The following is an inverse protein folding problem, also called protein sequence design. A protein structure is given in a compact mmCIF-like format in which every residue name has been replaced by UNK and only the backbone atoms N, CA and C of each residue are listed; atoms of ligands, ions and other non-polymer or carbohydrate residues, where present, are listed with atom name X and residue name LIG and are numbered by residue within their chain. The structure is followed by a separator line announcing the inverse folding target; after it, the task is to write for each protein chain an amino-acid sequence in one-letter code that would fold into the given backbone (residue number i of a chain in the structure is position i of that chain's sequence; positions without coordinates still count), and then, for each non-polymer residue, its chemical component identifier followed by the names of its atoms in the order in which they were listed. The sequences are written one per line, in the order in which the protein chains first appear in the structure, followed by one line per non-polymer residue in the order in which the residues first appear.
data_IF_835082932815
#
_entry.id   IF_835082932815
#
_cell.length_a   1.000
_cell.length_b   1.000
_cell.length_c   1.000
_cell.angle_alpha   90.00
_cell.angle_beta   90.00
_cell.angle_gamma   90.00
#
_symmetry.space_group_name_H-M   'P 1'
#
loop_
_entity.id
_entity.type
_entity.pdbx_description
1 polymer ?
#
# COMPACT_ATOMS: atom_id res chain seq x y z
N UNK A 1 13.98 9.38 75.85
CA UNK A 1 13.96 8.16 75.01
C UNK A 1 13.54 8.44 73.65
N UNK A 2 14.32 8.86 72.51
CA UNK A 2 13.77 9.30 71.58
C UNK A 2 13.67 8.32 70.05
N UNK A 3 12.63 8.52 69.91
CA UNK A 3 11.70 7.25 69.27
C UNK A 3 12.89 7.10 67.96
N UNK A 4 13.29 6.00 67.43
CA UNK A 4 13.74 5.91 66.09
C UNK A 4 12.66 5.93 65.19
N UNK A 5 12.33 6.17 63.92
CA UNK A 5 11.60 5.84 62.82
C UNK A 5 12.79 5.14 61.94
N UNK A 6 12.47 4.26 61.38
CA UNK A 6 13.05 3.46 60.71
C UNK A 6 12.86 4.11 59.01
N UNK A 7 13.35 4.33 58.07
CA UNK A 7 12.91 4.90 56.69
C UNK A 7 12.54 3.54 56.11
N UNK A 8 11.58 4.41 55.44
CA UNK A 8 9.87 2.73 54.46
C UNK A 8 10.96 2.94 53.15
N UNK A 9 11.62 1.78 52.61
CA UNK A 9 12.44 1.72 51.59
C UNK A 9 11.85 2.38 50.21
N UNK A 10 12.76 3.28 49.27
CA UNK A 10 12.18 3.40 48.02
C UNK A 10 12.20 2.52 47.28
N UNK A 11 10.90 2.10 47.00
CA UNK A 11 10.54 1.05 45.77
C UNK A 11 11.62 1.74 44.38
N UNK A 12 12.80 0.95 44.34
CA UNK A 12 13.24 1.59 43.21
C UNK A 12 12.39 0.48 41.80
N UNK A 13 11.88 1.67 41.00
CA UNK A 13 11.59 0.88 39.72
C UNK A 13 12.25 0.21 38.77
N UNK A 14 11.79 -1.31 38.68
CA UNK A 14 12.46 -1.55 37.66
C UNK A 14 12.54 -1.53 36.77
N UNK A 15 14.14 -1.75 36.32
CA UNK A 15 14.68 -0.76 35.24
C UNK A 15 13.52 -1.18 33.83
N UNK A 16 13.07 0.08 33.17
CA UNK A 16 12.27 -0.53 31.94
C UNK A 16 12.91 -1.21 30.86
N UNK A 17 12.12 -2.40 30.51
CA UNK A 17 12.87 -3.28 29.47
C UNK A 17 13.68 -2.22 28.03
N UNK A 18 14.90 -2.57 27.47
CA UNK A 18 15.48 -1.72 26.61
C UNK A 18 14.47 -2.25 25.85
N UNK A 19 14.15 -0.70 25.16
CA UNK A 19 13.59 -0.01 24.02
C UNK A 19 14.04 -0.83 22.58
N UNK A 20 13.10 -0.83 21.05
CA UNK A 20 13.99 -1.46 19.97
C UNK A 20 14.91 -0.23 19.68
N UNK A 21 15.78 -0.06 18.80
CA UNK A 21 16.19 0.97 18.31
C UNK A 21 16.43 0.95 16.79
N UNK A 22 15.88 2.14 16.46
CA UNK A 22 15.13 2.36 15.48
C UNK A 22 16.07 2.40 14.29
N UNK A 23 17.36 3.21 14.64
CA UNK A 23 18.40 3.42 13.66
C UNK A 23 19.13 2.03 13.31
N UNK A 24 19.46 0.59 14.36
CA UNK A 24 19.20 -0.41 14.00
C UNK A 24 18.48 -1.22 12.86
N UNK A 25 16.83 -0.74 12.73
CA UNK A 25 16.10 -1.53 12.33
C UNK A 25 16.17 -0.55 10.41
N UNK A 26 16.39 0.46 10.56
CA UNK A 26 16.80 1.49 9.45
C UNK A 26 17.88 0.67 8.30
N UNK A 27 18.96 0.21 9.29
CA UNK A 27 20.10 -0.06 8.51
C UNK A 27 20.14 -1.74 8.25
N UNK A 28 19.04 -2.44 8.84
CA UNK A 28 18.77 -4.11 8.61
C UNK A 28 17.42 -3.45 7.60
N UNK A 29 16.72 -3.04 7.11
CA UNK A 29 16.00 -2.75 5.97
C UNK A 29 16.79 -2.18 4.84
N UNK A 30 18.21 -1.69 4.89
CA UNK A 30 18.67 -0.52 3.83
C UNK A 30 19.65 -1.84 3.22
N UNK A 31 20.23 -3.09 4.36
CA UNK A 31 21.19 -4.38 4.21
C UNK A 31 20.36 -4.95 3.20
N UNK A 32 19.00 -5.12 3.83
CA UNK A 32 18.09 -6.23 2.67
C UNK A 32 17.99 -5.45 1.70
N UNK A 33 17.72 -4.40 1.75
CA UNK A 33 17.58 -3.56 0.21
C UNK A 33 18.83 -3.43 -0.70
N UNK A 34 19.96 -4.23 -0.21
CA UNK A 34 21.18 -3.87 -0.74
C UNK A 34 21.39 -4.78 -2.28
N UNK A 35 22.31 -4.29 -3.17
CA UNK A 35 22.56 -5.01 -4.76
C UNK A 35 22.97 -6.78 -4.25
N UNK A 36 22.29 -6.91 -5.16
CA UNK A 36 22.33 -8.90 -5.43
C UNK A 36 22.38 -9.75 -4.20
N UNK A 37 21.86 -9.41 -3.26
CA UNK A 37 21.55 -9.79 -1.62
C UNK A 37 20.12 -10.86 -1.78
N UNK A 38 19.69 -10.32 -2.13
CA UNK A 38 18.23 -10.75 -1.91
C UNK A 38 17.20 -10.33 -2.26
N UNK A 39 15.98 -10.96 -3.21
CA UNK A 39 14.94 -10.81 -3.61
C UNK A 39 13.81 -9.73 -2.87
N UNK A 40 13.91 -9.14 -3.42
CA UNK A 40 13.03 -7.90 -2.99
C UNK A 40 11.60 -7.53 -3.45
N UNK A 41 10.69 -7.34 -3.12
CA UNK A 41 9.28 -7.23 -3.40
C UNK A 41 8.89 -5.73 -2.80
N UNK A 42 8.24 -4.78 -3.56
CA UNK A 42 7.28 -3.61 -2.56
C UNK A 42 5.95 -3.66 -2.34
N UNK A 43 5.16 -3.74 -1.44
CA UNK A 43 3.33 -3.78 -1.54
C UNK A 43 2.83 -2.33 -1.54
N UNK A 44 2.76 -1.58 -2.09
CA UNK A 44 2.08 -0.40 -2.07
C UNK A 44 0.42 -0.38 -1.99
N UNK A 45 0.61 0.22 -0.71
CA UNK A 45 -1.50 0.40 -0.62
C UNK A 45 -1.51 2.00 -0.70
N UNK A 46 -2.76 2.07 -0.47
CA UNK A 46 -3.64 3.59 -0.29
C UNK A 46 -2.80 4.97 0.25
N UNK A 47 -2.32 4.81 1.07
CA UNK A 47 -1.16 5.49 1.62
C UNK A 47 -0.48 6.17 1.02
N UNK A 48 0.26 5.64 -0.09
CA UNK A 48 1.17 5.85 -0.83
C UNK A 48 0.98 7.29 -1.51
N UNK A 49 -0.40 7.07 -2.55
CA UNK A 49 -0.39 8.44 -3.16
C UNK A 49 -1.09 9.49 -1.99
N UNK A 50 -1.12 9.64 -0.86
CA UNK A 50 -1.76 10.24 0.12
C UNK A 50 -0.54 11.02 0.48
N UNK A 51 0.89 10.45 0.41
CA UNK A 51 2.00 11.42 0.63
C UNK A 51 2.81 12.16 -0.42
N UNK A 52 1.42 12.53 -1.53
CA UNK A 52 1.84 13.55 -2.04
C UNK A 52 1.07 14.60 -2.36
N UNK A 53 1.59 15.72 -2.13
CA UNK A 53 0.65 17.16 -1.44
C UNK A 53 0.72 17.89 -2.40
N UNK A 54 -0.53 18.31 -3.28
CA UNK A 54 -0.86 19.09 -4.20
C UNK A 54 -1.43 20.52 -3.96
N UNK A 55 -1.21 21.31 -3.91
CA UNK A 55 -1.84 22.39 -4.06
C UNK A 55 -3.23 22.75 -4.75
N UNK A 56 -4.39 22.57 -4.41
CA UNK A 56 -5.93 22.50 -4.81
C UNK A 56 -6.54 24.00 -4.33
N UNK A 57 -6.82 24.53 -4.41
CA UNK A 57 -7.96 25.88 -4.09
C UNK A 57 -7.20 26.89 -3.13
N UNK A 58 -6.16 26.42 -3.11
CA UNK A 58 -5.17 26.99 -1.79
C UNK A 58 -5.09 26.07 -0.26
N UNK A 59 -5.41 25.29 -0.65
CA UNK A 59 -5.15 23.72 0.58
C UNK A 59 -3.88 22.80 0.04
N UNK A 60 -3.04 22.47 0.24
CA UNK A 60 -2.17 21.32 0.45
C UNK A 60 -3.22 20.09 0.50
N UNK A 61 -3.69 19.46 -0.25
CA UNK A 61 -4.35 18.33 -0.43
C UNK A 61 -3.47 17.02 -0.51
N UNK A 62 -4.24 16.27 -0.39
CA UNK A 62 -3.38 14.34 -1.07
C UNK A 62 -4.21 14.26 -2.76
N UNK A 63 -3.21 13.87 -3.38
CA UNK A 63 -2.91 13.62 -4.57
C UNK A 63 -4.24 12.62 -5.09
N UNK A 64 -4.07 11.68 -4.28
CA UNK A 64 -5.54 10.79 -4.13
C UNK A 64 -5.30 10.15 -2.71
N UNK A 65 -6.91 10.12 -2.83
CA UNK A 65 -7.34 10.06 -1.05
C UNK A 65 -7.11 8.67 -0.59
N UNK A 66 -7.31 8.01 0.92
CA UNK A 66 -6.89 6.73 1.15
C UNK A 66 -8.80 6.44 0.78
N UNK A 67 -8.87 5.00 1.26
CA UNK A 67 -10.38 4.48 1.50
C UNK A 67 -11.17 4.97 2.45
N UNK A 68 -10.79 5.78 3.34
CA UNK A 68 -11.51 6.70 4.22
C UNK A 68 -11.89 7.72 3.10
N UNK A 69 -10.96 8.49 2.75
CA UNK A 69 -11.08 9.56 2.04
C UNK A 69 -12.28 9.26 0.63
N UNK A 70 -11.67 8.36 0.18
CA UNK A 70 -12.86 8.00 -1.54
C UNK A 70 -14.10 7.66 -1.11
N UNK A 71 -14.02 6.90 0.18
CA UNK A 71 -15.44 6.66 0.57
C UNK A 71 -16.41 7.76 0.93
N UNK A 72 -15.82 8.60 1.10
CA UNK A 72 -16.52 10.14 2.14
C UNK A 72 -16.97 10.85 0.41
N UNK A 73 -16.15 11.34 -0.84
CA UNK A 73 -16.23 11.33 -1.48
C UNK A 73 -17.54 10.73 -2.21
N UNK A 74 -17.48 9.52 -2.83
CA UNK A 74 -18.26 8.89 -2.95
C UNK A 74 -20.03 9.22 -2.37
N UNK A 75 -19.93 9.01 -0.86
CA UNK A 75 -20.91 8.95 -0.34
C UNK A 75 -21.49 10.51 -0.80
N UNK A 76 -20.44 11.40 -0.91
CA UNK A 76 -21.20 12.80 -0.94
C UNK A 76 -21.91 13.29 -2.46
N UNK A 77 -21.20 12.51 -3.27
CA UNK A 77 -21.63 12.21 -4.68
C UNK A 77 -22.91 11.74 -5.15
N UNK A 78 -23.01 10.33 -4.27
CA UNK A 78 -24.10 9.55 -4.55
C UNK A 78 -25.29 10.19 -3.80
N UNK A 79 -25.23 10.91 -2.39
CA UNK A 79 -26.01 11.37 -1.85
C UNK A 79 -26.72 12.83 -2.91
N UNK A 80 -26.08 13.18 -3.26
CA UNK A 80 -26.41 14.56 -4.21
C UNK A 80 -27.15 13.69 -5.80
N UNK A 81 -26.59 13.12 -6.31
CA UNK A 81 -27.71 12.08 -7.30
C UNK A 81 -29.11 11.89 -7.45
N UNK A 82 -29.55 12.43 -7.26
CA UNK A 82 -31.10 11.71 -7.39
C UNK A 82 -31.53 10.95 -7.80
N UNK A 83 -31.12 10.53 -8.68
CA UNK A 83 -31.38 9.05 -9.83
C UNK A 83 -30.73 7.84 -8.23
N UNK A 84 -29.37 8.26 -7.89
CA UNK A 84 -28.51 7.18 -7.48
C UNK A 84 -29.12 7.07 -6.10
N UNK A 85 -29.59 8.21 -5.48
CA UNK A 85 -29.55 8.36 -4.17
C UNK A 85 -30.96 7.42 -3.61
N UNK A 86 -31.77 6.98 -3.81
CA UNK A 86 -32.61 6.49 -3.23
C UNK A 86 -32.36 4.51 -3.05
N UNK A 87 -31.65 4.34 -4.26
CA UNK A 87 -31.02 3.03 -4.31
C UNK A 87 -29.56 2.77 -3.21
N UNK A 88 -29.10 3.94 -3.41
CA UNK A 88 -27.82 3.96 -2.27
C UNK A 88 -28.49 3.77 -1.01
N UNK A 89 -29.21 4.90 -0.44
CA UNK A 89 -29.92 4.58 0.72
C UNK A 89 -30.52 3.06 1.16
N UNK A 90 -30.96 2.47 0.82
CA UNK A 90 -31.21 1.16 0.83
C UNK A 90 -30.15 -0.02 0.73
N UNK A 91 -28.94 0.32 0.27
CA UNK A 91 -27.88 -0.59 0.35
C UNK A 91 -27.36 -0.18 1.22
N UNK A 92 -27.32 1.21 1.94
CA UNK A 92 -26.44 1.53 3.26
C UNK A 92 -27.84 0.88 4.77
N UNK A 93 -28.89 0.96 4.03
CA UNK A 93 -29.46 0.44 5.05
C UNK A 93 -29.67 -1.00 5.70
N UNK A 94 -29.25 -1.88 4.16
CA UNK A 94 -29.53 -3.20 4.41
C UNK A 94 -27.99 -3.62 5.47
N UNK A 95 -26.80 -2.75 4.94
CA UNK A 95 -25.53 -3.11 5.59
C UNK A 95 -25.45 -2.50 6.89
N UNK A 96 -26.14 -1.97 7.38
CA UNK A 96 -26.39 -1.13 9.28
C UNK A 96 -27.26 -1.96 9.69
N UNK A 97 -27.80 -3.13 8.94
CA UNK A 97 -28.45 -4.07 9.61
C UNK A 97 -28.01 -5.53 9.97
N UNK A 98 -27.17 -5.21 8.47
CA UNK A 98 -26.19 -6.60 8.70
C UNK A 98 -24.91 -6.30 9.96
N UNK A 99 -24.76 -4.93 10.73
CA UNK A 99 -23.85 -5.03 11.64
C UNK A 99 -22.98 -3.76 11.15
N UNK A 100 -22.48 -3.62 10.11
CA UNK A 100 -21.90 -2.73 9.54
C UNK A 100 -22.37 -1.09 9.05
N UNK A 101 -22.65 -0.19 10.34
CA UNK A 101 -22.89 0.89 10.03
C UNK A 101 -22.18 1.84 9.36
N UNK A 102 -20.89 1.81 9.16
CA UNK A 102 -20.08 2.56 8.45
C UNK A 102 -19.16 2.30 7.67
N UNK A 103 -19.87 0.99 6.51
CA UNK A 103 -18.99 0.75 5.21
C UNK A 103 -18.35 1.69 4.32
N UNK A 104 -16.99 1.01 4.07
CA UNK A 104 -16.17 2.14 3.68
C UNK A 104 -16.62 1.61 1.75
N UNK A 105 -16.50 2.53 0.71
CA UNK A 105 -16.60 2.12 -0.66
C UNK A 105 -16.19 0.79 -0.90
N UNK A 106 -15.27 -0.19 -0.77
CA UNK A 106 -14.76 -1.51 -0.90
C UNK A 106 -16.33 -2.40 -0.43
N UNK A 107 -17.51 -2.17 0.46
CA UNK A 107 -17.59 -2.93 0.92
C UNK A 107 -19.16 -2.31 0.43
N UNK A 108 -19.44 -1.28 0.13
CA UNK A 108 -20.45 -0.71 -0.75
C UNK A 108 -20.71 -1.05 -2.07
N UNK A 109 -19.46 -1.41 -2.98
CA UNK A 109 -19.08 -1.94 -3.96
C UNK A 109 -20.09 -3.60 -4.05
N UNK A 110 -19.13 -4.23 -3.03
CA UNK A 110 -19.69 -5.67 -2.72
C UNK A 110 -21.29 -5.71 -2.15
N UNK A 111 -21.27 -4.97 -1.53
CA UNK A 111 -22.91 -5.26 -1.36
C UNK A 111 -23.69 -5.10 -2.51
N UNK A 112 -23.83 -4.40 -3.48
CA UNK A 112 -24.29 -3.62 -4.54
C UNK A 112 -24.16 -4.83 -5.66
N UNK A 113 -23.05 -5.89 -5.54
CA UNK A 113 -22.71 -6.97 -6.81
C UNK A 113 -23.34 -8.07 -6.40
N UNK A 114 -23.69 -8.13 -5.04
CA UNK A 114 -23.84 -9.52 -4.59
C UNK A 114 -25.37 -9.09 -4.68
N UNK A 115 -26.48 -8.33 -4.40
CA UNK A 115 -27.53 -8.09 -4.51
C UNK A 115 -27.58 -7.79 -6.04
N UNK A 116 -26.98 -7.42 -7.00
CA UNK A 116 -27.35 -7.32 -7.99
C UNK A 116 -27.33 -9.10 -9.11
N UNK A 117 -26.83 -9.93 -8.52
CA UNK A 117 -26.75 -11.36 -8.91
C UNK A 117 -27.47 -11.87 -8.12
N UNK A 118 -28.16 -11.51 -7.34
CA UNK A 118 -29.55 -12.41 -6.63
C UNK A 118 -30.77 -11.46 -7.04
N UNK A 119 -30.87 -10.24 -7.61
CA UNK A 119 -31.67 -9.59 -8.38
C UNK A 119 -32.14 -9.55 -9.43
N UNK A 120 -31.53 -10.93 -10.13
CA UNK A 120 -31.67 -11.38 -11.31
C UNK A 120 -33.29 -12.06 -11.42
N UNK A 121 -33.10 -12.87 -10.08
CA UNK A 121 -34.20 -13.50 -9.59
C UNK A 121 -35.83 -12.91 -9.36
N UNK A 122 -35.75 -11.20 -9.67
CA UNK A 122 -36.92 -10.00 -9.27
C UNK A 122 -36.20 -9.29 -8.17
N UNK A 123 -36.95 -8.29 -7.98
CA UNK A 123 -36.64 -7.38 -7.29
C UNK A 123 -36.45 -7.39 -6.03
N UNK A 124 -35.22 -6.47 -4.87
CA UNK A 124 -35.00 -6.96 -3.40
C UNK A 124 -35.61 -5.89 -3.17
N UNK A 125 -36.46 -5.39 -1.88
CA UNK A 125 -36.64 -4.04 -1.42
C UNK A 125 -36.66 -2.88 -2.39
N UNK A 126 -37.55 -3.38 -3.52
CA UNK A 126 -37.43 -1.86 -4.51
C UNK A 126 -36.52 -2.15 -5.43
N UNK A 127 -35.02 -2.69 -5.08
CA UNK A 127 -33.58 -3.00 -6.10
C UNK A 127 -33.96 -3.52 -7.02
N UNK A 128 -34.48 -3.23 -8.21
CA UNK A 128 -33.83 -3.93 -9.63
C UNK A 128 -32.67 -4.41 -9.79
N UNK A 129 -32.53 -5.32 -10.61
CA UNK A 129 -31.21 -5.60 -11.27
C UNK A 129 -30.61 -3.91 -12.08
N UNK A 130 -31.39 -3.52 -13.17
CA UNK A 130 -31.28 -2.57 -13.69
C UNK A 130 -30.68 -1.11 -12.78
N UNK A 131 -31.33 -0.99 -11.94
CA UNK A 131 -31.12 -0.05 -10.65
C UNK A 131 -29.99 -0.26 -9.90
N UNK A 132 -29.31 -1.40 -9.77
CA UNK A 132 -28.33 -1.43 -8.89
C UNK A 132 -26.98 -2.05 -10.12
N UNK A 133 -26.84 -2.03 -11.17
CA UNK A 133 -26.28 -1.91 -12.33
C UNK A 133 -25.77 -0.14 -12.66
N UNK A 134 -27.21 0.07 -12.48
CA UNK A 134 -26.56 1.72 -12.60
C UNK A 134 -25.85 2.12 -11.73
N UNK A 135 -26.02 1.95 -10.40
CA UNK A 135 -25.13 2.29 -9.26
C UNK A 135 -23.64 1.86 -9.09
N UNK A 136 -23.90 0.19 -9.50
CA UNK A 136 -22.60 -0.03 -9.34
C UNK A 136 -21.51 0.97 -10.26
N UNK A 137 -21.99 1.37 -11.74
CA UNK A 137 -21.64 2.28 -12.57
C UNK A 137 -21.09 3.06 -12.56
N UNK A 138 -22.19 3.96 -11.73
CA UNK A 138 -22.28 5.15 -11.24
C UNK A 138 -20.57 5.64 -9.84
N UNK A 139 -20.63 4.38 -9.02
CA UNK A 139 -19.43 4.40 -8.08
C UNK A 139 -18.43 3.82 -8.67
N UNK A 140 -18.16 3.28 -9.95
CA UNK A 140 -17.11 3.15 -10.41
C UNK A 140 -16.91 4.50 -11.23
N UNK A 141 -17.42 4.95 -11.93
CA UNK A 141 -16.97 6.23 -12.60
C UNK A 141 -16.21 7.22 -11.38
N UNK A 142 -17.56 7.51 -10.28
CA UNK A 142 -16.21 8.47 -9.02
C UNK A 142 -15.58 8.21 -8.91
N UNK A 143 -15.63 6.48 -8.65
CA UNK A 143 -13.90 5.94 -8.41
C UNK A 143 -12.78 6.35 -9.14
N UNK A 144 -13.11 5.96 -10.31
CA UNK A 144 -11.91 6.54 -11.43
C UNK A 144 -12.17 7.83 -11.25
N UNK A 145 -13.11 8.79 -11.42
CA UNK A 145 -12.94 10.23 -11.73
C UNK A 145 -11.76 10.38 -10.44
N UNK A 146 -11.66 10.17 -9.11
CA UNK A 146 -11.02 10.16 -8.03
C UNK A 146 -9.61 9.92 -8.62
N UNK A 147 -9.43 8.51 -9.07
CA UNK A 147 -7.98 7.71 -8.80
C UNK A 147 -7.05 8.40 -10.12
N UNK A 148 -7.60 8.64 -11.28
CA UNK A 148 -7.21 8.87 -12.32
C UNK A 148 -6.35 10.26 -12.36
N UNK A 149 -6.10 10.44 -11.40
CA UNK A 149 -4.94 11.58 -11.35
C UNK A 149 -3.54 11.17 -11.60
N UNK A 150 -2.45 12.12 -12.47
CA UNK A 150 -1.01 12.46 -12.79
C UNK A 150 -0.01 12.59 -11.56
N UNK A 151 1.28 11.94 -11.62
CA UNK A 151 2.08 12.79 -10.67
C UNK A 151 2.18 14.10 -11.37
N UNK A 152 2.22 14.87 -10.28
CA UNK A 152 2.53 16.30 -10.35
C UNK A 152 3.84 17.06 -10.66
N UNK A 153 5.00 16.09 -10.90
CA UNK A 153 6.31 16.15 -11.17
C UNK A 153 6.99 14.94 -11.47
N UNK A 154 8.32 15.32 -12.09
CA UNK A 154 9.07 13.80 -11.80
C UNK A 154 9.79 13.70 -11.01
N UNK A 155 9.91 14.15 -9.37
CA UNK A 155 10.63 14.13 -8.40
C UNK A 155 10.21 13.33 -7.08
N UNK A 156 8.89 12.93 -7.11
CA UNK A 156 7.78 12.06 -6.21
C UNK A 156 8.43 11.18 -5.32
N UNK A 157 7.91 10.19 -5.17
CA UNK A 157 8.62 8.97 -4.32
C UNK A 157 8.35 7.72 -5.88
N UNK A 158 7.22 7.42 -6.18
CA UNK A 158 7.22 6.78 -7.29
C UNK A 158 8.27 7.19 -7.83
N UNK A 159 8.98 8.32 -8.44
CA UNK A 159 9.90 8.53 -9.42
C UNK A 159 11.11 7.62 -8.81
N UNK A 160 11.73 8.22 -7.18
CA UNK A 160 12.69 8.03 -6.50
C UNK A 160 12.53 6.09 -6.45
N UNK A 161 11.35 5.32 -6.21
CA UNK A 161 11.66 3.88 -6.15
C UNK A 161 11.69 3.32 -7.88
N UNK A 162 11.36 4.24 -8.77
CA UNK A 162 11.89 3.60 -10.17
C UNK A 162 12.86 3.71 -10.43
N UNK A 163 13.30 4.99 -10.08
CA UNK A 163 14.56 5.35 -10.37
C UNK A 163 15.60 3.79 -9.43
N UNK A 164 15.22 3.57 -8.14
CA UNK A 164 16.14 2.83 -7.84
C UNK A 164 15.84 1.20 -7.89
N UNK A 165 14.84 0.81 -8.48
CA UNK A 165 14.44 -0.24 -9.63
C UNK A 165 15.04 -0.51 -10.65
N UNK A 166 15.26 0.57 -11.56
CA UNK A 166 16.31 0.47 -12.71
C UNK A 166 17.98 1.01 -12.95
N UNK A 167 18.09 1.61 -11.51
CA UNK A 167 19.66 1.44 -11.31
C UNK A 167 20.47 0.71 -10.18
N UNK A 168 19.70 0.22 -9.14
CA UNK A 168 20.38 -1.06 -7.95
C UNK A 168 20.46 -2.19 -8.85
N UNK A 169 21.83 -2.41 -9.19
CA UNK A 169 22.25 -3.98 -10.13
C UNK A 169 21.33 -5.12 -8.82
N UNK A 170 20.30 -6.24 -9.77
CA UNK A 170 19.73 -7.38 -9.18
C UNK A 170 19.80 -8.31 -9.85
N UNK A 171 19.92 -9.61 -9.41
CA UNK A 171 20.65 -11.01 -10.05
C UNK A 171 18.83 -11.65 -10.63
N UNK A 172 17.87 -10.92 -9.66
CA UNK A 172 16.43 -11.50 -9.78
C UNK A 172 15.83 -9.66 -9.70
N UNK A 173 14.54 -9.90 -10.64
CA UNK A 173 14.15 -8.70 -11.00
C UNK A 173 13.00 -7.85 -9.25
N UNK A 174 13.43 -6.63 -9.35
CA UNK A 174 12.26 -5.91 -8.40
C UNK A 174 10.94 -6.08 -8.79
N UNK A 175 9.86 -6.83 -7.94
CA UNK A 175 8.35 -6.82 -7.52
C UNK A 175 7.83 -5.96 -7.37
N UNK A 176 6.52 -5.11 -7.67
CA UNK A 176 5.85 -4.37 -7.28
C UNK A 176 4.72 -4.72 -7.09
N UNK A 177 3.53 -5.08 -5.81
CA UNK A 177 2.58 -5.50 -5.61
C UNK A 177 1.95 -3.86 -5.40
N UNK A 178 0.42 -3.80 -5.81
CA UNK A 178 0.07 -3.16 -5.71
C UNK A 178 -1.39 -2.95 -5.56
N UNK A 179 -2.19 -2.78 -3.99
CA UNK A 179 -3.72 -2.49 -3.62
C UNK A 179 -4.43 -1.25 -4.75
N UNK A 180 -3.68 -0.15 -5.42
CA UNK A 180 -4.26 0.71 -5.87
C UNK A 180 -4.76 0.50 -7.22
N UNK A 181 -5.85 1.17 -7.00
CA UNK A 181 -6.55 1.27 -8.75
C UNK A 181 -5.61 2.57 -9.73
N UNK A 182 -5.16 3.23 -9.14
CA UNK A 182 -4.52 4.27 -10.18
C UNK A 182 -3.07 3.65 -10.80
N UNK A 183 -2.88 4.47 -12.07
CA UNK A 183 -1.74 3.96 -12.78
C UNK A 183 0.04 5.06 -12.23
N UNK A 184 0.18 5.65 -10.59
CA UNK A 184 1.26 6.27 -10.73
C UNK A 184 2.42 5.62 -10.77
N UNK A 185 2.62 4.26 -10.66
CA UNK A 185 3.46 3.56 -10.31
C UNK A 185 4.08 3.04 -12.08
N UNK A 186 3.40 2.97 -12.72
CA UNK A 186 3.53 2.66 -14.38
C UNK A 186 4.01 4.07 -15.19
N UNK A 187 3.06 5.35 -14.37
CA UNK A 187 3.42 6.65 -15.15
C UNK A 187 5.32 6.59 -14.57
N UNK A 188 4.99 6.85 -12.99
CA UNK A 188 6.42 6.88 -12.43
C UNK A 188 7.89 5.86 -13.47
N UNK A 189 7.12 4.79 -14.36
CA UNK A 189 8.75 4.20 -14.53
C UNK A 189 8.74 3.78 -15.39
N UNK A 190 7.82 4.64 -16.62
CA UNK A 190 8.03 4.64 -18.03
C UNK A 190 9.23 5.68 -17.90
N UNK A 191 8.21 7.40 -17.02
CA UNK A 191 9.17 8.66 -17.06
C UNK A 191 10.92 8.74 -16.46
N UNK A 192 10.68 7.61 -16.05
CA UNK A 192 12.08 6.94 -15.48
C UNK A 192 12.74 6.13 -16.80
N UNK A 193 12.07 5.70 -17.76
CA UNK A 193 12.68 4.62 -18.59
C UNK A 193 12.89 3.37 -18.02
N UNK A 194 12.34 3.05 -17.01
CA UNK A 194 12.38 1.93 -16.44
C UNK A 194 11.56 0.88 -17.08
N UNK A 195 12.01 -0.19 -17.54
CA UNK A 195 11.11 -1.62 -18.17
C UNK A 195 10.43 -2.16 -17.14
N UNK A 196 8.82 -2.47 -17.93
CA UNK A 196 8.48 -3.17 -16.65
C UNK A 196 7.71 -4.13 -17.59
N UNK A 197 6.95 -5.20 -16.45
CA UNK A 197 6.11 -6.46 -17.06
C UNK A 197 4.95 -6.21 -16.00
N UNK A 198 3.67 -6.20 -16.56
CA UNK A 198 2.36 -6.36 -15.81
C UNK A 198 1.49 -7.27 -15.97
N UNK A 199 2.09 -8.02 -16.43
CA UNK A 199 1.45 -9.36 -17.13
C UNK A 199 0.94 -9.07 -18.24
N UNK A 200 0.59 -8.01 -19.26
CA UNK A 200 -0.07 -7.77 -20.18
C UNK A 200 0.63 -7.74 -21.20
N UNK A 201 0.86 -8.07 -22.67
CA UNK A 201 1.80 -8.02 -23.15
C UNK A 201 1.19 -6.84 -24.51
N UNK A 202 2.20 -5.89 -24.80
CA UNK A 202 2.16 -4.80 -24.91
C UNK A 202 2.45 -3.59 -24.14
N UNK A 203 2.70 -2.35 -24.69
CA UNK A 203 2.95 -0.89 -23.93
C UNK A 203 1.81 0.01 -23.68
N UNK A 204 1.81 0.87 -22.29
CA UNK A 204 0.64 1.83 -21.96
C UNK A 204 1.38 3.26 -22.93
N UNK A 205 2.51 2.85 -22.34
CA UNK A 205 3.75 4.43 -23.05
C UNK A 205 4.61 3.46 -23.38
N UNK A 206 5.24 3.65 -25.05
CA UNK A 206 6.95 2.92 -25.18
C UNK A 206 7.59 3.57 -25.41
N UNK A 207 8.41 3.45 -24.48
CA UNK A 207 10.48 4.10 -24.90
C UNK A 207 11.30 3.40 -25.69
N UNK A 208 12.15 3.49 -26.45
CA UNK A 208 13.36 3.12 -26.84
C UNK A 208 14.80 2.79 -25.87
N UNK A 209 14.45 1.15 -26.04
CA UNK A 209 15.68 0.66 -25.02
C UNK A 209 16.84 0.00 -25.34
N UNK A 210 18.04 0.90 -26.19
CA UNK A 210 19.06 0.22 -26.60
C UNK A 210 19.46 -0.92 -25.77
N UNK A 211 19.13 -1.14 -24.54
CA UNK A 211 19.83 -2.26 -23.78
C UNK A 211 18.89 -3.59 -23.94
N UNK A 212 17.95 -3.43 -24.14
CA UNK A 212 17.28 -4.50 -24.49
C UNK A 212 17.53 -5.52 -25.49
N UNK A 213 17.71 -4.68 -26.68
CA UNK A 213 18.01 -4.96 -27.96
C UNK A 213 18.98 -5.99 -28.31
N UNK A 214 19.75 -5.84 -27.32
CA UNK A 214 21.30 -6.22 -26.47
C UNK A 214 21.38 -7.98 -26.65
N UNK A 215 20.46 -8.13 -26.02
CA UNK A 215 19.99 -9.24 -25.04
C UNK A 215 19.04 -10.17 -25.26
N UNK A 216 19.01 -11.40 -25.60
CA UNK A 216 18.06 -12.33 -25.57
C UNK A 216 17.08 -12.93 -24.85
N UNK A 217 17.12 -12.26 -23.66
CA UNK A 217 16.09 -12.42 -22.55
C UNK A 217 15.83 -10.74 -21.78
N UNK A 218 14.42 -10.94 -21.34
CA UNK A 218 14.32 -9.88 -20.25
C UNK A 218 15.37 -9.60 -19.05
N UNK A 219 15.86 -8.40 -19.21
CA UNK A 219 17.37 -7.91 -18.23
C UNK A 219 16.39 -7.99 -16.53
N UNK A 220 17.30 -8.09 -15.82
CA UNK A 220 16.39 -8.24 -14.57
C UNK A 220 16.55 -7.20 -13.87
N UNK A 221 16.60 -6.05 -14.44
CA UNK A 221 16.72 -4.92 -14.76
C UNK A 221 15.22 -4.36 -14.72
N UNK A 222 14.32 -5.16 -15.43
CA UNK A 222 12.66 -4.93 -15.50
C UNK A 222 11.72 -5.27 -14.43
N UNK A 223 11.38 -4.34 -14.11
CA UNK A 223 10.49 -4.29 -13.00
C UNK A 223 9.28 -5.23 -13.03
N UNK A 224 8.97 -6.47 -12.39
CA UNK A 224 7.78 -6.84 -11.89
C UNK A 224 6.48 -6.24 -11.11
N UNK A 225 5.35 -5.55 -11.88
CA UNK A 225 4.62 -4.65 -11.28
C UNK A 225 2.90 -5.58 -11.46
N UNK A 226 2.58 -5.92 -10.25
CA UNK A 226 1.07 -6.78 -10.05
C UNK A 226 0.20 -5.97 -9.71
N UNK A 227 -0.93 -5.83 -9.79
CA UNK A 227 -2.03 -5.29 -9.68
C UNK A 227 -3.41 -6.01 -8.87
N UNK A 228 -2.64 -6.22 -7.78
CA UNK A 228 -3.61 -7.13 -7.07
C UNK A 228 -5.60 -7.01 -6.95
N UNK A 229 -5.26 -5.43 -6.75
CA UNK A 229 -7.26 -5.18 -6.60
C UNK A 229 -7.77 -5.09 -7.82
N UNK A 230 -6.57 -4.85 -9.25
CA UNK A 230 -6.83 -4.32 -10.62
C UNK A 230 -7.18 -2.92 -10.68
N UNK A 231 -7.37 -2.31 -12.17
CA UNK A 231 -6.57 -0.85 -12.10
C UNK A 231 -7.74 -0.33 -12.97
N UNK A 232 -7.63 1.01 -13.03
CA UNK A 232 -8.49 1.99 -13.53
C UNK A 232 -8.86 1.51 -15.14
N UNK A 233 -7.40 1.20 -15.66
CA UNK A 233 -7.46 0.88 -17.34
C UNK A 233 -7.55 -0.21 -17.73
N UNK A 234 -7.71 -1.23 -16.77
CA UNK A 234 -8.51 -2.58 -17.33
C UNK A 234 -9.75 -2.85 -17.66
N UNK A 235 -10.06 -3.29 -18.34
CA UNK A 235 -11.79 -4.04 -19.30
C UNK A 235 -11.91 -5.35 -19.54
N UNK A 236 -12.90 -5.69 -18.81
CA UNK A 236 -13.62 -6.89 -19.26
C UNK A 236 -14.02 -6.33 -20.54
N UNK A 237 -13.93 -7.05 -21.70
CA UNK A 237 -14.78 -7.90 -23.06
C UNK A 237 -16.05 -8.33 -22.83
N UNK A 238 -16.84 -8.21 -24.24
CA UNK A 238 -17.96 -8.89 -24.03
C UNK A 238 -17.48 -10.72 -23.98
N UNK A 239 -16.10 -11.20 -24.59
CA UNK A 239 -16.21 -12.24 -24.81
C UNK A 239 -15.36 -12.88 -23.61
N UNK A 240 -15.33 -11.67 -22.34
CA UNK A 240 -14.87 -12.34 -20.98
C UNK A 240 -13.46 -12.42 -20.78
N UNK A 241 -12.23 -11.74 -21.60
CA UNK A 241 -11.48 -11.44 -21.75
C UNK A 241 -11.15 -10.30 -20.89
N UNK A 242 -9.73 -10.26 -20.60
CA UNK A 242 -9.26 -9.00 -19.90
C UNK A 242 -8.26 -8.25 -20.52
N UNK A 243 -8.70 -7.20 -20.86
CA UNK A 243 -7.44 -6.22 -22.25
C UNK A 243 -7.23 -5.06 -21.32
N UNK A 244 -6.08 -4.06 -21.20
CA UNK A 244 -5.45 -2.82 -21.17
C UNK A 244 -6.12 -2.15 -22.38
N UNK A 245 -6.59 -0.86 -22.08
CA UNK A 245 -7.21 -0.08 -22.93
C UNK A 245 -6.82 1.29 -22.64
N UNK A 246 -6.72 1.82 -23.41
CA UNK A 246 -6.55 3.52 -23.53
C UNK A 246 -7.82 4.62 -22.27
N UNK A 247 -7.58 5.15 -21.62
CA UNK A 247 -8.57 5.65 -20.94
C UNK A 247 -10.00 6.54 -22.08
N UNK A 248 -9.15 6.85 -23.62
CA UNK A 248 -9.97 7.44 -24.38
C UNK A 248 -10.89 6.03 -25.01
N UNK A 249 -10.90 5.13 -25.11
CA UNK A 249 -11.65 3.72 -25.63
C UNK A 249 -12.49 3.77 -24.45
N UNK A 250 -13.81 4.16 -24.05
CA UNK A 250 -15.11 4.16 -23.25
C UNK A 250 -16.27 3.88 -23.66
N UNK A 251 -16.26 3.17 -24.22
CA UNK A 251 -17.82 2.37 -25.07
C UNK A 251 -17.86 0.42 -24.81
N UNK A 252 -19.11 0.80 -23.87
CA UNK A 252 -19.69 -0.45 -23.96
C UNK A 252 -19.46 -1.94 -23.19
N UNK A 253 -18.12 -1.60 -22.50
CA UNK A 253 -17.06 -2.90 -21.19
C UNK A 253 -17.38 -2.58 -20.26
N UNK A 254 -17.35 -3.11 -18.89
CA UNK A 254 -16.88 -3.51 -17.73
C UNK A 254 -16.04 -3.12 -17.64
N UNK A 255 -15.39 -1.67 -16.89
CA UNK A 255 -14.41 -1.14 -15.86
C UNK A 255 -13.67 -2.80 -14.50
N UNK A 256 -12.65 -3.16 -14.48
CA UNK A 256 -12.16 -3.81 -13.87
C UNK A 256 -11.62 -3.23 -12.35
N UNK A 257 -12.87 -2.72 -11.51
CA UNK A 257 -12.19 -2.61 -10.37
C UNK A 257 -12.82 -3.36 -9.23
N UNK A 258 -12.01 -4.23 -8.30
CA UNK A 258 -12.39 -5.42 -7.69
C UNK A 258 -12.42 -4.86 -6.20
N UNK A 259 -13.43 -4.67 -5.27
CA UNK A 259 -13.04 -3.94 -3.93
C UNK A 259 -12.77 -5.58 -3.48
N UNK A 260 -12.15 -5.28 -1.79
CA UNK A 260 -11.59 -6.67 -1.41
C UNK A 260 -12.63 -7.22 -0.93
N UNK A 261 -13.80 -7.15 -0.72
CA UNK A 261 -14.96 -8.12 -0.16
C UNK A 261 -15.29 -9.47 -0.92
N UNK A 262 -15.71 -9.30 -2.28
CA UNK A 262 -16.28 -9.95 -3.24
C UNK A 262 -15.37 -11.54 -3.23
N UNK A 263 -15.11 -12.33 -2.67
CA UNK A 263 -13.71 -12.70 -2.13
C UNK A 263 -13.61 -14.08 -2.42
N UNK A 264 -14.67 -14.63 -2.76
CA UNK A 264 -14.56 -16.54 -2.86
C UNK A 264 -14.96 -17.18 -4.51
N UNK A 265 -15.42 -16.29 -5.28
CA UNK A 265 -15.83 -16.89 -6.56
C UNK A 265 -14.71 -16.05 -7.43
N UNK A 266 -14.45 -14.85 -7.47
CA UNK A 266 -14.23 -13.38 -8.06
C UNK A 266 -12.91 -13.49 -8.26
N UNK A 267 -11.82 -13.98 -6.83
CA UNK A 267 -10.46 -13.85 -6.92
C UNK A 267 -10.29 -15.09 -7.16
N UNK A 268 -10.64 -16.13 -7.67
CA UNK A 268 -10.42 -17.27 -8.33
C UNK A 268 -10.48 -16.49 -9.88
N UNK A 269 -10.94 -15.38 -10.16
CA UNK A 269 -11.14 -15.17 -11.83
C UNK A 269 -9.31 -14.58 -12.44
N UNK A 270 -8.71 -15.12 -13.52
CA UNK A 270 -7.93 -14.83 -14.05
C UNK A 270 -8.40 -12.94 -14.32
N UNK A 271 -7.26 -11.94 -14.21
CA UNK A 271 -5.74 -12.52 -14.00
C UNK A 271 -5.62 -12.02 -12.55
N UNK A 272 -6.22 -11.85 -11.65
CA UNK A 272 -6.57 -11.69 -10.40
C UNK A 272 -5.41 -13.14 -9.67
N UNK A 273 -6.31 -13.88 -9.87
CA UNK A 273 -5.46 -15.30 -9.30
C UNK A 273 -3.59 -15.39 -9.51
N UNK A 274 -3.63 -14.89 -10.90
CA UNK A 274 -2.23 -15.48 -11.39
C UNK A 274 -1.37 -14.03 -10.10
N UNK A 275 -2.19 -13.10 -10.46
CA UNK A 275 -1.52 -11.78 -9.47
C UNK A 275 -1.08 -12.40 -7.83
N UNK A 276 -2.31 -12.95 -7.25
CA UNK A 276 -2.02 -13.27 -5.94
C UNK A 276 -1.33 -14.37 -5.91
N UNK A 277 -1.19 -15.15 -6.54
CA UNK A 277 0.03 -16.34 -7.01
C UNK A 277 1.60 -16.10 -7.23
N UNK A 278 1.73 -15.10 -7.61
CA UNK A 278 2.94 -14.29 -8.27
C UNK A 278 3.21 -13.89 -6.72
N UNK A 279 2.58 -13.35 -5.86
CA UNK A 279 3.01 -13.01 -4.70
C UNK A 279 3.12 -14.22 -3.15
N UNK A 280 2.11 -14.80 -3.49
CA UNK A 280 2.73 -16.23 -2.82
C UNK A 280 3.85 -17.20 -2.94
N UNK A 281 4.25 -17.28 -4.57
CA UNK A 281 5.53 -17.63 -4.80
C UNK A 281 6.66 -16.74 -5.06
N UNK A 282 6.40 -15.59 -4.51
CA UNK A 282 7.65 -14.53 -3.88
C UNK A 282 8.07 -15.15 -2.83
N UNK A 283 7.02 -15.50 -1.58
CA UNK A 283 7.58 -14.98 -0.33
C UNK A 283 7.90 -16.69 -0.25
N UNK A 284 7.44 -17.70 -1.18
CA UNK A 284 7.24 -19.47 -1.10
C UNK A 284 8.99 -19.83 -1.46
N UNK A 285 10.03 -18.63 -1.88
CA UNK A 285 11.01 -18.89 -2.93
C UNK A 285 12.38 -17.81 -2.27
N UNK A 286 13.35 -18.87 -1.27
CA UNK A 286 14.29 -18.40 -0.58
C UNK A 286 14.18 -17.26 -0.06
N UNK A 287 15.41 -16.29 -0.20
CA UNK A 287 15.28 -15.12 1.02
C UNK A 287 14.76 -13.99 0.36
N UNK A 288 13.44 -13.93 0.22
CA UNK A 288 12.52 -12.95 0.25
C UNK A 288 12.21 -11.76 1.25
N UNK A 289 12.11 -10.55 0.84
CA UNK A 289 12.11 -9.48 1.14
C UNK A 289 10.98 -8.61 0.84
N UNK A 290 10.13 -8.56 1.56
CA UNK A 290 8.78 -7.98 1.11
C UNK A 290 8.75 -6.52 2.08
N UNK A 291 8.69 -5.58 1.36
CA UNK A 291 8.36 -4.08 2.12
C UNK A 291 7.07 -3.22 2.19
N UNK A 292 6.26 -3.58 2.91
CA UNK A 292 4.78 -2.65 2.49
C UNK A 292 4.70 -1.33 3.25
N UNK A 293 4.33 -0.25 2.45
CA UNK A 293 4.63 1.13 2.33
C UNK A 293 3.20 1.74 1.89
N UNK A 294 2.15 2.71 2.75
CA UNK A 294 0.78 3.07 2.50
C UNK A 294 -0.34 1.80 2.70
N UNK A 295 0.16 0.50 3.47
CA UNK A 295 -0.59 -0.47 3.29
C UNK A 295 -1.04 -0.52 5.39
N UNK A 296 -2.41 -0.43 5.50
CA UNK A 296 -2.73 -0.22 6.20
C UNK A 296 -3.18 -1.63 7.25
N UNK A 297 -2.99 -2.73 7.18
CA UNK A 297 -3.56 -4.22 7.03
C UNK A 297 -4.84 -4.41 7.43
N UNK A 298 -5.66 -3.48 6.65
CA UNK A 298 -7.35 -3.93 6.41
C UNK A 298 -7.25 -4.99 5.44
N UNK A 299 -7.48 -5.05 4.66
CA UNK A 299 -6.94 -6.35 3.61
C UNK A 299 -7.06 -7.59 4.18
N UNK A 300 -8.05 -8.42 4.83
CA UNK A 300 -7.43 -9.96 5.13
C UNK A 300 -7.00 -11.01 4.35
N UNK A 301 -7.13 -10.53 3.11
CA UNK A 301 -6.95 -12.16 2.44
C UNK A 301 -5.54 -12.07 1.82
N UNK A 302 -4.99 -10.43 1.42
CA UNK A 302 -3.74 -10.03 1.11
C UNK A 302 -2.34 -10.15 2.64
N UNK A 303 -3.49 -9.82 3.75
CA UNK A 303 -2.67 -10.60 5.05
C UNK A 303 -2.22 -11.98 5.62
N UNK A 304 -3.62 -12.52 4.55
CA UNK A 304 -3.32 -14.07 4.80
C UNK A 304 -2.55 -15.24 3.94
N UNK A 305 -2.59 -14.10 2.91
CA UNK A 305 -1.25 -14.58 1.87
C UNK A 305 0.18 -14.05 2.05
N UNK A 306 -0.08 -13.08 2.66
CA UNK A 306 1.33 -12.59 3.33
C UNK A 306 2.00 -13.09 4.18
N UNK A 307 1.17 -13.93 5.80
CA UNK A 307 1.36 -14.69 6.74
C UNK A 307 1.40 -16.36 6.63
N UNK A 308 1.00 -17.04 5.49
CA UNK A 308 1.15 -17.78 5.32
C UNK A 308 2.48 -17.93 4.20
N UNK A 309 3.12 -17.38 3.67
CA UNK A 309 3.89 -17.70 2.56
C UNK A 309 5.01 -16.93 3.78
N UNK A 310 5.05 -16.45 4.75
CA UNK A 310 5.85 -16.46 5.59
C UNK A 310 6.33 -17.58 6.82
N UNK A 311 4.79 -18.21 6.89
CA UNK A 311 4.89 -19.12 7.67
C UNK A 311 5.69 -20.64 6.82
N UNK A 312 5.06 -20.61 5.51
CA UNK A 312 5.78 -21.37 4.47
C UNK A 312 7.02 -21.15 4.40
N UNK A 313 8.11 -20.05 4.52
CA UNK A 313 9.13 -20.05 4.22
C UNK A 313 10.07 -18.95 5.46
N UNK A 314 10.85 -19.55 6.50
CA UNK A 314 11.30 -19.71 7.67
C UNK A 314 12.21 -18.00 6.93
N UNK A 315 13.13 -18.36 5.65
CA UNK A 315 13.97 -17.37 5.53
C UNK A 315 13.57 -15.65 4.65
N UNK A 316 12.32 -15.80 4.44
CA UNK A 316 11.40 -14.44 3.79
C UNK A 316 11.22 -13.63 5.56
N UNK A 317 11.36 -12.35 4.70
CA UNK A 317 11.29 -11.78 5.61
C UNK A 317 10.21 -10.53 5.26
N UNK A 318 9.04 -9.90 6.11
CA UNK A 318 8.43 -8.36 5.75
C UNK A 318 8.74 -7.62 6.60
N UNK A 319 8.63 -5.98 5.77
CA UNK A 319 9.60 -4.96 6.70
C UNK A 319 7.60 -4.22 6.30
N UNK A 320 6.61 -4.65 7.34
CA UNK A 320 5.20 -3.28 7.50
C UNK A 320 5.79 -2.11 7.99
N UNK A 321 5.90 -1.28 7.07
CA UNK A 321 5.95 0.42 7.43
C UNK A 321 4.69 1.11 7.95
N UNK A 322 4.25 1.69 8.59
CA UNK A 322 3.41 2.09 9.33
C UNK A 322 3.54 3.53 9.32
N UNK A 323 2.31 4.41 8.56
CA UNK A 323 2.95 5.95 8.42
C UNK A 323 2.64 6.63 10.32
N UNK A 324 1.82 5.72 11.15
CA UNK A 324 1.15 6.43 12.03
C UNK A 324 1.72 5.30 13.52
N UNK A 325 1.24 5.80 14.13
CA UNK A 325 1.46 4.89 16.04
C UNK A 325 1.41 3.85 15.69
N UNK A 326 1.75 2.84 16.93
CA UNK A 326 1.11 1.46 16.29
C UNK A 326 -0.30 0.99 17.08
N UNK A 327 -1.01 2.08 17.93
CA UNK A 327 -2.02 2.22 18.50
C UNK A 327 -3.39 2.31 17.16
N UNK A 328 -2.90 3.05 16.32
CA UNK A 328 -3.87 3.20 14.98
C UNK A 328 -4.08 1.99 14.24
N UNK A 329 -2.67 0.47 14.27
CA UNK A 329 -2.50 -0.64 13.53
C UNK A 329 -2.74 -1.67 14.39
N UNK A 330 -4.17 -2.08 15.39
CA UNK A 330 -3.92 -2.95 16.08
C UNK A 330 -4.09 -4.14 14.81
N UNK A 331 -4.81 -4.52 13.82
CA UNK A 331 -4.69 -5.46 13.05
C UNK A 331 -3.17 -6.10 12.75
N UNK A 332 -2.11 -5.07 12.11
CA UNK A 332 -0.48 -5.46 12.04
C UNK A 332 0.02 -5.39 13.35
N UNK A 333 -0.29 -5.12 14.38
CA UNK A 333 0.52 -5.05 15.37
C UNK A 333 -0.01 -6.67 16.05
N UNK A 334 -1.13 -6.78 16.05
CA UNK A 334 -2.00 -8.55 16.05
C UNK A 334 -0.89 -9.65 15.29
N UNK A 335 -0.99 -9.30 13.99
CA UNK A 335 -0.29 -10.47 12.53
C UNK A 335 1.37 -10.27 13.54
N UNK A 336 2.21 -9.49 13.74
CA UNK A 336 3.02 -9.28 14.09
C UNK A 336 3.71 -9.75 15.25
N UNK A 337 2.81 -9.93 16.23
CA UNK A 337 3.45 -10.37 17.74
C UNK A 337 2.47 -12.04 17.44
N UNK A 338 1.97 -12.57 16.11
CA UNK A 338 2.13 -13.95 16.05
C UNK A 338 2.96 -14.48 14.43
N UNK A 339 3.96 -13.88 14.15
CA UNK A 339 4.78 -14.48 13.26
C UNK A 339 5.80 -13.75 13.44
N UNK A 340 7.24 -14.08 13.66
CA UNK A 340 8.05 -13.41 14.37
C UNK A 340 9.41 -13.09 12.90
N UNK A 341 9.04 -13.69 11.57
CA UNK A 341 9.77 -12.60 10.13
C UNK A 341 8.59 -11.84 9.88
N UNK A 342 7.19 -11.31 10.00
CA UNK A 342 6.82 -10.37 10.12
C UNK A 342 6.90 -9.36 10.85
N UNK A 343 7.86 -8.14 10.63
CA UNK A 343 8.65 -6.83 11.34
C UNK A 343 7.65 -5.93 10.98
N UNK A 344 6.85 -5.09 12.12
CA UNK A 344 6.25 -3.80 12.09
C UNK A 344 7.13 -2.92 12.64
N UNK A 345 7.20 -1.63 11.69
CA UNK A 345 7.66 -0.34 12.38
C UNK A 345 6.83 0.57 11.81
N UNK A 346 6.56 1.30 13.40
CA UNK A 346 5.63 2.07 13.66
C UNK A 346 5.88 3.75 13.93
N UNK A 347 5.99 4.40 13.60
CA UNK A 347 6.19 6.17 14.24
C UNK A 347 6.37 5.87 15.72
N UNK A 348 5.94 5.40 16.58
CA UNK A 348 6.54 5.08 18.09
C UNK A 348 7.27 3.81 18.62
N UNK A 349 7.20 3.23 17.73
CA UNK A 349 7.99 1.65 17.95
C UNK A 349 7.91 0.91 17.62
N UNK A 350 7.82 -0.63 17.50
CA UNK A 350 8.00 -1.53 16.41
C UNK A 350 7.50 -2.97 17.40
N UNK A 351 7.11 -3.79 16.21
CA UNK A 351 6.67 -5.22 17.07
C UNK A 351 7.79 -6.23 15.86
N UNK A 352 9.09 -6.48 16.48
CA UNK A 352 10.40 -7.03 16.36
C UNK A 352 10.26 -8.77 17.22
N UNK A 353 9.99 -9.49 15.90
CA UNK A 353 10.28 -11.28 16.07
C UNK A 353 9.75 -11.50 17.24
N UNK A 354 7.69 -11.36 17.45
CA UNK A 354 6.91 -11.14 18.45
C UNK A 354 6.91 -10.36 18.90
N UNK A 355 7.78 -9.30 19.51
CA UNK A 355 8.22 -8.71 20.94
C UNK A 355 7.71 -7.18 20.58
N UNK A 356 6.41 -6.29 20.99
CA UNK A 356 6.03 -4.81 20.56
C UNK A 356 7.29 -4.18 22.25
N UNK A 357 7.49 -3.20 20.93
CA UNK A 357 8.39 -2.29 22.10
C UNK A 357 8.08 -0.73 21.63
N UNK A 358 8.43 0.08 22.17
CA UNK A 358 9.02 1.23 22.14
C UNK A 358 10.33 1.39 21.58
N UNK A 359 10.42 3.07 20.96
CA UNK A 359 12.02 3.52 20.58
C UNK A 359 12.40 3.24 21.88
N UNK A 360 13.63 2.99 21.79
CA UNK A 360 14.82 3.68 22.95
C UNK A 360 15.27 4.95 22.62
N UNK A 361 15.12 5.73 23.64
CA UNK A 361 15.16 6.63 24.13
C UNK A 361 16.52 7.60 23.77
N UNK A 362 17.09 6.74 23.57
CA UNK A 362 19.03 7.38 23.31
C UNK A 362 19.14 7.52 21.71
N UNK A 363 18.83 9.26 21.82
CA UNK A 363 18.81 9.71 20.17
C UNK A 363 20.24 9.93 19.98
N UNK A 364 20.92 9.55 18.88
CA UNK A 364 21.75 9.12 17.90
C UNK A 364 21.84 10.80 17.10
N UNK A 365 21.47 11.93 17.62
CA UNK A 365 21.37 13.00 16.13
C UNK A 365 22.86 12.84 14.90
N UNK A 366 23.58 12.52 15.31
CA UNK A 366 25.17 11.97 14.46
C UNK A 366 24.58 11.08 13.37
N UNK A 367 23.79 10.14 13.89
CA UNK A 367 24.00 8.86 13.15
C UNK A 367 23.21 9.41 11.47
N UNK A 368 23.70 8.65 10.37
CA UNK A 368 23.44 8.68 8.95
C UNK A 368 22.21 8.79 8.43
N UNK A 369 21.67 8.23 9.03
CA UNK A 369 20.02 7.98 8.78
C UNK A 369 18.92 9.06 9.73
N UNK A 370 19.58 9.64 10.73
CA UNK A 370 18.81 10.96 11.00
C UNK A 370 18.16 11.74 10.21
N UNK A 371 17.22 11.97 10.61
CA UNK A 371 16.79 13.11 9.35
C UNK A 371 16.15 12.17 8.15
N UNK A 372 16.39 10.76 7.80
CA UNK A 372 15.81 9.89 6.94
C UNK A 372 15.01 9.26 7.10
N UNK A 373 14.91 8.25 8.31
CA UNK A 373 14.49 7.53 8.57
C UNK A 373 14.30 7.27 10.01
N UNK A 374 14.56 8.10 10.83
CA UNK A 374 14.73 8.30 12.20
C UNK A 374 14.34 9.88 12.45
N UNK A 375 13.58 10.41 13.43
CA UNK A 375 13.57 12.00 13.54
C UNK A 375 13.20 11.91 15.40
N UNK A 376 13.72 13.40 16.12
CA UNK A 376 13.04 13.34 17.61
C UNK A 376 11.97 14.59 17.77
N UNK A 377 11.79 15.11 16.62
CA UNK A 377 11.04 16.41 16.22
C UNK A 377 9.44 15.65 16.21
N UNK A 378 8.82 16.34 16.04
CA UNK A 378 6.95 16.20 16.92
C UNK A 378 6.59 15.72 14.94
N UNK A 379 5.82 15.12 14.65
CA UNK A 379 5.06 14.93 13.60
C UNK A 379 3.87 14.82 13.53
N UNK A 380 3.52 15.87 14.26
CA UNK A 380 2.14 16.03 14.25
C UNK A 380 0.78 15.16 14.30
N UNK A 381 -0.23 15.11 13.17
CA UNK A 381 -1.24 14.26 13.61
C UNK A 381 -0.81 12.65 13.22
N UNK A 382 0.52 12.65 12.95
CA UNK A 382 1.08 11.59 12.76
C UNK A 382 1.31 10.33 13.59
N UNK A 383 1.92 10.95 15.15
CA UNK A 383 2.11 10.54 16.28
C UNK A 383 1.88 10.99 17.51
N UNK A 384 1.48 10.59 18.76
CA UNK A 384 1.39 11.55 19.37
C UNK A 384 2.79 11.19 20.75
N UNK A 385 3.86 10.64 19.90
CA UNK A 385 4.75 10.33 20.80
C UNK A 385 5.72 11.63 21.60
N UNK A 386 5.89 12.10 22.53
CA UNK A 386 6.39 12.96 23.51
C UNK A 386 7.67 13.71 22.32
N UNK A 387 7.79 14.92 22.31
CA UNK A 387 8.90 15.25 21.46
C UNK A 387 9.73 15.12 22.42
N UNK A 388 11.42 14.62 21.56
CA UNK A 388 12.68 14.22 21.59
C UNK A 388 12.48 12.41 21.93
N UNK A 389 11.59 11.92 21.73
CA UNK A 389 11.62 10.72 21.68
C UNK A 389 11.89 10.26 20.33
N UNK A 390 12.95 9.30 19.93
CA UNK A 390 13.27 8.85 18.41
C UNK A 390 11.35 8.43 17.50
N UNK A 391 11.16 8.55 16.17
CA UNK A 391 10.37 8.21 15.82
C UNK A 391 10.62 7.83 14.24
N UNK A 392 9.91 6.81 14.09
CA UNK A 392 10.61 6.09 12.63
C UNK A 392 9.57 6.73 11.36
N UNK A 393 10.09 7.24 10.45
CA UNK A 393 9.81 8.01 9.43
C UNK A 393 9.50 6.99 8.27
N UNK A 394 10.44 6.09 8.16
CA UNK A 394 9.89 5.54 6.60
C UNK A 394 8.53 4.87 6.29
N UNK A 395 7.67 4.75 7.29
CA UNK A 395 6.11 4.39 6.85
C UNK A 395 5.17 5.61 6.16
N UNK A 396 6.04 6.86 6.11
CA UNK A 396 5.59 7.99 5.48
C UNK A 396 6.15 7.64 3.80
N UNK A 397 5.36 7.86 2.97
CA UNK A 397 5.99 6.87 1.84
C UNK A 397 7.12 8.26 0.67
N UNK A 398 7.01 9.31 1.63
CA UNK A 398 8.03 10.39 1.04
C UNK A 398 9.15 10.12 1.46
N UNK A 399 9.23 9.78 2.67
CA UNK A 399 10.43 9.54 3.40
C UNK A 399 11.35 8.22 2.96
N UNK A 400 10.40 7.32 2.72
CA UNK A 400 10.56 5.89 2.21
C UNK A 400 11.92 6.36 0.70
N UNK A 401 11.02 7.23 -0.27
CA UNK A 401 11.43 7.59 -1.69
C UNK A 401 12.60 7.78 -1.21
N UNK A 402 12.96 9.10 -0.20
CA UNK A 402 14.07 9.54 0.13
C UNK A 402 15.17 8.54 0.55
N UNK A 403 14.45 7.71 1.45
CA UNK A 403 15.55 6.60 1.73
C UNK A 403 16.45 5.77 0.81
N UNK A 404 15.04 5.52 -0.05
CA UNK A 404 15.65 4.57 -1.58
C UNK A 404 16.36 5.30 -2.61
N UNK A 405 16.64 6.59 -2.41
CA UNK A 405 17.14 7.64 -3.55
C UNK A 405 18.58 8.09 -3.09
N UNK A 406 18.75 7.65 -1.96
CA UNK A 406 20.15 7.97 -0.62
C UNK A 406 21.09 6.68 -1.12
N UNK A 407 20.59 5.79 -2.08
CA UNK A 407 21.00 4.28 -2.14
C UNK A 407 22.16 4.39 -3.71
N UNK A 408 21.43 5.54 -4.24
CA UNK A 408 21.33 5.91 -5.69
C UNK A 408 22.87 5.90 -6.00
N UNK A 409 23.99 5.79 -6.47
CA UNK A 409 25.12 6.39 -7.25
C UNK A 409 25.05 8.05 -7.13
N UNK A 410 25.75 8.83 -6.29
CA UNK A 410 25.81 10.12 -6.41
C UNK A 410 26.28 10.60 -8.03
N UNK A 411 25.18 10.65 -9.28
CA UNK A 411 25.83 11.11 -10.11
C UNK A 411 26.29 12.75 -10.08
N UNK A 412 27.47 12.85 -9.73
CA UNK A 412 28.39 14.36 -9.85
C UNK A 412 27.82 14.81 -11.50
N UNK A 413 27.08 15.47 -11.39
CA UNK A 413 26.84 16.98 -12.71
C UNK A 413 28.00 17.75 -12.55
N UNK A 414 28.85 16.56 -13.31
CA UNK A 414 30.07 16.88 -13.90
C UNK A 414 30.26 17.11 -14.92
N UNK A 415 29.83 17.28 -16.50
CA UNK A 415 30.37 17.74 -17.67
C UNK A 415 28.89 17.54 -18.39
N UNK A 416 28.54 19.10 -18.64
CA UNK A 416 27.21 19.37 -19.59
C UNK A 416 28.20 19.73 -21.26
#
# INVERSE_FOLDING_TARGET
MTTIVQPVPVVQAAPSAPGHCPYAQAALLEQALAPDKMRVAFLLGAGCPVSIRVPRNGVNEALIPDIAGLTKIVRTELESDAEAMVAFASVLQRLATSGNATPNVEEILSQIRSLTEVASGGPIDGLTHETLLALDQRVCEITTGVVNERLPDNSTPYHRLASWIGVIPRKEPAEVFTSNYDLLMEEALEERRVPYFDGFVGSYRTFFDIAAMEQDALPARWARLWKVHGSINWWRTATSDVERRSMRESSGDRQLIYPSHLKYDQSRRQPYLAMIDRLKAFLGRGQAVLVTCGYSFADQHLNEVIVQGLEGNATAMCFGLLYGDRGSYPLATARARAQANLTVLAADGAVLGTVEREWNVDPIDSHALHGIAVETAELGARSGSALGRPKFLLGDFQSLGDFLARQLPIRSSAQA
#
